data_IF_017198519215
#
_entry.id   IF_017198519215
#
_cell.length_a   1.000
_cell.length_b   1.000
_cell.length_c   1.000
_cell.angle_alpha   90.00
_cell.angle_beta   90.00
_cell.angle_gamma   90.00
#
_symmetry.space_group_name_H-M   'P 1'
#
loop_
_entity.id
_entity.type
_entity.pdbx_description
1 polymer ?
#
# COMPACT_ATOMS: atom_id res chain seq x y z
N UNK A 1 42.11 22.22 0.35
CA UNK A 1 40.83 22.53 1.04
C UNK A 1 39.78 23.43 0.16
N UNK A 2 38.82 22.88 0.08
CA UNK A 2 37.36 23.58 -0.04
C UNK A 2 36.39 22.34 0.24
N UNK A 3 36.02 22.58 1.68
CA UNK A 3 34.28 22.38 1.76
C UNK A 3 33.24 21.41 1.10
N UNK A 4 33.32 20.39 1.59
CA UNK A 4 32.38 19.53 2.06
C UNK A 4 30.72 20.17 1.72
N UNK A 5 30.28 20.19 0.56
CA UNK A 5 28.89 20.31 0.28
C UNK A 5 27.89 19.96 1.25
N UNK A 6 27.40 20.35 2.12
CA UNK A 6 26.82 19.85 3.47
C UNK A 6 25.17 19.41 2.89
N UNK A 7 24.97 17.96 4.03
CA UNK A 7 23.85 17.53 3.76
C UNK A 7 22.67 18.17 3.54
N UNK A 8 21.83 18.38 2.22
CA UNK A 8 20.50 19.03 2.15
C UNK A 8 19.94 17.99 2.73
N UNK A 9 19.57 17.27 3.94
CA UNK A 9 19.00 17.05 5.12
C UNK A 9 17.58 17.84 5.46
N UNK A 10 17.23 18.01 4.02
CA UNK A 10 15.80 18.30 4.11
C UNK A 10 14.75 17.86 4.79
N UNK A 11 14.33 18.16 6.36
CA UNK A 11 13.23 17.53 6.73
C UNK A 11 12.13 16.82 5.60
N UNK A 12 12.05 15.49 5.59
CA UNK A 12 11.06 14.71 5.10
C UNK A 12 10.13 14.82 5.36
N UNK A 13 9.53 15.94 4.49
CA UNK A 13 7.91 15.86 3.92
C UNK A 13 8.33 14.43 3.14
N UNK A 14 8.40 13.21 3.88
CA UNK A 14 8.25 11.72 3.52
C UNK A 14 6.94 12.10 2.29
N UNK A 15 7.11 12.49 1.03
CA UNK A 15 6.55 12.54 0.35
C UNK A 15 5.82 11.30 0.26
N UNK A 16 4.32 12.04 0.03
CA UNK A 16 3.04 10.78 -0.01
C UNK A 16 3.75 9.47 -0.35
N UNK A 17 2.87 8.15 0.15
CA UNK A 17 3.31 6.80 -0.47
C UNK A 17 3.17 7.14 -2.36
N UNK A 18 2.11 7.96 -2.51
CA UNK A 18 1.12 8.62 -3.86
C UNK A 18 2.63 8.80 -4.77
N UNK A 19 3.35 9.74 -4.06
CA UNK A 19 4.91 10.58 -4.60
C UNK A 19 5.83 9.74 -5.41
N UNK A 20 5.84 8.65 -4.20
CA UNK A 20 6.81 7.22 -4.47
C UNK A 20 6.40 6.47 -5.19
N UNK A 21 5.34 6.03 -5.46
CA UNK A 21 4.74 4.91 -6.02
C UNK A 21 5.00 6.17 -7.99
N UNK A 22 4.93 7.16 -8.10
CA UNK A 22 4.64 7.74 -9.08
C UNK A 22 6.04 8.12 -9.49
N UNK A 23 7.01 8.00 -8.52
CA UNK A 23 8.80 8.53 -8.68
C UNK A 23 9.34 6.61 -9.16
N UNK A 24 8.86 5.41 -9.39
CA UNK A 24 8.91 4.55 -8.99
C UNK A 24 9.47 4.02 -10.80
N UNK A 25 10.54 3.62 -10.79
CA UNK A 25 11.07 2.96 -12.30
C UNK A 25 10.18 2.53 -12.64
N UNK A 26 9.65 1.23 -12.19
CA UNK A 26 8.28 0.76 -13.18
C UNK A 26 7.27 -0.19 -12.29
N UNK A 27 6.10 -0.69 -12.93
CA UNK A 27 4.83 -0.45 -12.49
C UNK A 27 5.04 -1.20 -11.26
N UNK A 28 5.77 -2.84 -11.29
CA UNK A 28 6.52 -3.71 -10.70
C UNK A 28 6.89 -2.99 -9.35
N UNK A 29 7.75 -2.23 -9.36
CA UNK A 29 8.33 -1.22 -8.12
C UNK A 29 7.20 -0.73 -7.54
N UNK A 30 6.08 0.20 -8.29
CA UNK A 30 5.43 1.16 -7.61
C UNK A 30 4.26 0.36 -6.89
N UNK A 31 3.72 -1.14 -7.58
CA UNK A 31 2.89 -2.17 -6.80
C UNK A 31 3.64 -2.84 -5.62
N UNK A 32 5.23 -3.10 -5.52
CA UNK A 32 5.82 -3.04 -4.56
C UNK A 32 5.54 -2.14 -3.38
N UNK A 33 6.26 -1.22 -3.50
CA UNK A 33 5.97 0.35 -2.36
C UNK A 33 4.44 0.15 -1.88
N UNK A 34 3.37 0.42 -2.85
CA UNK A 34 2.16 0.40 -2.29
C UNK A 34 1.67 -1.04 -1.24
N UNK A 35 2.45 -2.08 -2.10
CA UNK A 35 2.01 -3.52 -1.18
C UNK A 35 2.44 -3.48 0.16
N UNK A 36 3.95 -3.05 0.06
CA UNK A 36 4.62 -2.62 1.08
C UNK A 36 3.80 -2.10 2.74
N UNK A 37 3.34 -1.01 1.81
CA UNK A 37 3.03 0.14 2.61
C UNK A 37 1.60 -0.03 3.81
N UNK A 38 0.67 -0.85 2.55
CA UNK A 38 -0.15 -1.54 3.02
C UNK A 38 -0.24 -2.87 4.21
N UNK A 39 0.70 -3.64 3.99
CA UNK A 39 1.21 -4.54 4.78
C UNK A 39 1.22 -4.11 6.32
N UNK A 40 2.41 -2.96 5.69
CA UNK A 40 2.86 -2.64 7.17
C UNK A 40 1.96 -1.57 8.23
N UNK A 41 0.03 -1.35 7.30
CA UNK A 41 -0.82 -0.47 7.85
C UNK A 41 -1.65 -1.91 8.66
N UNK A 42 -1.85 -2.68 7.47
CA UNK A 42 -2.80 -3.89 8.08
C UNK A 42 -2.05 -4.90 9.32
N UNK A 43 -0.78 -4.86 9.71
CA UNK A 43 0.14 -5.33 10.46
C UNK A 43 -0.02 -4.21 12.05
N UNK A 44 -0.10 -3.16 11.57
CA UNK A 44 -0.59 -1.94 12.72
C UNK A 44 -2.04 -2.04 13.25
N UNK A 45 -2.57 -2.46 11.91
CA UNK A 45 -4.56 -2.33 12.46
C UNK A 45 -4.82 -3.54 13.08
N UNK A 46 -4.59 -4.55 12.68
CA UNK A 46 -4.94 -6.26 12.82
C UNK A 46 -3.95 -6.60 14.22
N UNK A 47 -3.03 -5.94 14.54
CA UNK A 47 -2.57 -5.87 15.75
C UNK A 47 -1.07 -7.92 15.17
N UNK A 48 -0.69 -7.33 13.94
CA UNK A 48 -0.26 -9.06 13.78
C UNK A 48 1.32 -8.32 13.22
N UNK A 49 2.47 -9.25 13.47
CA UNK A 49 3.44 -9.17 12.78
C UNK A 49 3.65 -9.05 11.54
N UNK A 50 3.87 -8.14 10.90
CA UNK A 50 4.19 -8.42 9.07
C UNK A 50 4.82 -9.80 8.56
N UNK A 51 5.43 -10.66 9.64
CA UNK A 51 5.74 -12.16 9.23
C UNK A 51 4.32 -12.62 8.48
N UNK A 52 3.40 -12.44 9.38
CA UNK A 52 1.92 -13.16 8.94
C UNK A 52 0.90 -12.48 7.22
N UNK A 53 1.82 -11.90 7.00
CA UNK A 53 1.87 -11.27 5.26
C UNK A 53 2.67 -12.42 4.62
N UNK A 54 3.90 -12.50 5.00
CA UNK A 54 4.53 -13.44 4.21
C UNK A 54 3.57 -14.32 3.05
N UNK A 55 2.54 -14.91 3.34
CA UNK A 55 2.15 -15.76 2.64
C UNK A 55 0.58 -15.42 1.61
N UNK A 56 1.07 -14.30 1.20
CA UNK A 56 0.14 -13.24 1.08
C UNK A 56 0.35 -13.46 -0.82
N UNK A 57 1.42 -14.03 -1.16
CA UNK A 57 1.86 -14.83 -2.78
C UNK A 57 0.76 -15.73 -3.23
N UNK A 58 0.34 -16.52 -2.14
CA UNK A 58 -0.75 -17.49 -2.23
C UNK A 58 -2.11 -17.22 -2.03
N UNK A 59 -2.33 -15.63 -2.12
CA UNK A 59 -3.81 -15.18 -3.07
C UNK A 59 -4.65 -15.31 -1.70
N UNK A 60 -4.19 -15.07 -0.90
CA UNK A 60 -4.92 -14.71 0.59
C UNK A 60 -5.89 -13.86 0.18
N UNK A 61 -6.80 -13.54 0.55
CA UNK A 61 -8.22 -12.02 0.77
C UNK A 61 -7.37 -11.30 2.05
N UNK A 62 -7.53 -9.97 1.94
CA UNK A 62 -7.42 -9.34 2.80
C UNK A 62 -8.43 -9.97 4.04
N UNK A 63 -9.62 -9.85 3.47
CA UNK A 63 -10.78 -10.72 4.11
C UNK A 63 -10.80 -11.56 5.35
N UNK A 64 -9.29 -12.38 5.28
CA UNK A 64 -9.02 -13.50 5.48
C UNK A 64 -8.12 -13.41 7.31
N UNK A 65 -7.69 -11.62 6.90
CA UNK A 65 -7.11 -11.69 7.82
C UNK A 65 -7.79 -11.32 9.11
N UNK A 66 -8.94 -11.34 9.29
CA UNK A 66 -9.67 -10.85 10.85
C UNK A 66 -10.21 -9.00 10.05
N UNK A 67 -10.59 -8.89 9.23
CA UNK A 67 -11.24 -7.07 9.02
C UNK A 67 -12.47 -7.68 9.46
N UNK A 68 -12.77 -6.68 10.45
CA UNK A 68 -14.25 -6.70 11.25
C UNK A 68 -14.62 -5.02 10.58
N UNK A 69 -15.88 -4.82 10.78
CA UNK A 69 -16.50 -3.68 10.77
C UNK A 69 -15.73 -2.22 10.91
N UNK A 70 -14.91 -1.95 12.16
CA UNK A 70 -14.39 -1.25 12.80
C UNK A 70 -13.18 -1.21 12.01
N UNK A 71 -11.89 -2.36 12.05
CA UNK A 71 -10.91 -2.43 11.35
C UNK A 71 -11.41 -1.73 9.64
N UNK A 72 -11.90 -2.58 8.88
CA UNK A 72 -12.22 -2.20 7.30
C UNK A 72 -12.57 -0.71 7.67
N UNK A 73 -14.10 -0.05 8.10
CA UNK A 73 -13.87 1.50 8.00
C UNK A 73 -12.69 2.37 8.34
N UNK A 74 -11.64 2.43 9.53
CA UNK A 74 -10.63 2.66 9.53
C UNK A 74 -9.60 2.87 8.14
N UNK A 75 -9.63 1.23 7.60
CA UNK A 75 -8.46 0.91 6.64
C UNK A 75 -8.88 1.59 5.65
N UNK A 76 -10.86 2.14 5.10
CA UNK A 76 -11.47 2.64 3.98
C UNK A 76 -10.97 3.83 4.11
N UNK A 77 -10.64 4.64 5.38
CA UNK A 77 -10.45 6.24 5.96
C UNK A 77 -8.66 6.63 5.49
N UNK A 78 -8.37 5.51 5.79
CA UNK A 78 -6.48 5.70 5.68
C UNK A 78 -6.45 5.14 4.39
N UNK A 79 -6.96 4.53 3.36
CA UNK A 79 -6.84 4.66 1.75
C UNK A 79 -7.46 5.29 1.26
N UNK A 80 -8.72 6.20 1.55
CA UNK A 80 -8.72 7.08 0.79
C UNK A 80 -7.70 8.38 1.23
N UNK A 81 -7.06 8.55 2.46
CA UNK A 81 -6.20 10.07 3.04
C UNK A 81 -5.20 9.77 2.18
N UNK A 82 -4.59 8.68 2.49
CA UNK A 82 -2.88 8.35 1.92
C UNK A 82 -3.06 7.87 0.57
N UNK A 83 -3.75 7.57 -0.24
CA UNK A 83 -4.00 6.33 -1.23
C UNK A 83 -5.05 7.36 -2.47
N UNK A 84 -5.97 8.34 -1.77
CA UNK A 84 -6.69 9.25 -2.53
C UNK A 84 -8.15 8.32 -2.94
N UNK A 85 -7.90 6.94 -3.00
CA UNK A 85 -8.58 5.71 -3.40
C UNK A 85 -9.97 6.03 -2.66
N UNK A 86 -11.20 5.72 -3.13
CA UNK A 86 -12.71 5.57 -2.74
C UNK A 86 -12.67 4.03 -2.54
N UNK A 87 -12.93 3.02 -1.34
CA UNK A 87 -12.51 1.53 -1.57
C UNK A 87 -14.42 1.23 -1.04
N UNK A 88 -15.20 0.68 -1.21
CA UNK A 88 -16.10 0.29 -0.46
C UNK A 88 -15.72 -0.62 0.37
N UNK A 89 -16.64 -0.72 1.47
CA UNK A 89 -16.40 -1.98 2.35
C UNK A 89 -16.03 -3.21 2.14
N UNK A 90 -17.20 -3.83 1.26
CA UNK A 90 -17.95 -5.01 0.32
C UNK A 90 -16.54 -5.21 -0.44
N UNK A 91 -16.09 -4.82 -0.59
CA UNK A 91 -14.83 -5.04 -1.96
C UNK A 91 -13.53 -5.50 -0.98
N UNK A 92 -13.47 -4.72 0.24
CA UNK A 92 -12.80 -4.82 1.47
C UNK A 92 -12.61 -6.47 1.85
N UNK A 93 -13.92 -6.77 1.88
CA UNK A 93 -14.61 -7.81 2.61
C UNK A 93 -14.66 -9.35 1.47
N UNK A 94 -13.99 -8.96 0.23
CA UNK A 94 -14.46 -9.37 -1.22
C UNK A 94 -12.74 -10.99 -1.25
N UNK A 95 -13.60 -11.85 -1.23
CA UNK A 95 -12.29 -13.01 -1.06
C UNK A 95 -11.63 -12.86 -2.61
N UNK A 96 -11.87 -12.03 -3.51
CA UNK A 96 -11.00 -12.13 -4.71
C UNK A 96 -9.86 -10.21 -4.86
N UNK A 97 -9.78 -9.59 -3.34
CA UNK A 97 -9.22 -8.73 -3.07
C UNK A 97 -8.48 -9.28 -2.05
N UNK A 98 -6.93 -9.53 -2.65
CA UNK A 98 -5.66 -9.79 -2.39
C UNK A 98 -4.73 -8.16 -2.17
N UNK A 99 -3.90 -8.49 -1.30
CA UNK A 99 -2.77 -7.51 -1.08
C UNK A 99 -2.35 -7.10 -2.62
N UNK A 100 -1.54 -7.86 -3.28
CA UNK A 100 -1.13 -7.56 -4.74
C UNK A 100 -2.44 -6.90 -5.32
N UNK A 101 -3.53 -7.84 -5.50
CA UNK A 101 -4.78 -6.91 -6.34
C UNK A 101 -5.01 -5.68 -5.60
N UNK A 102 -4.63 -5.22 -4.40
CA UNK A 102 -5.30 -4.52 -4.27
C UNK A 102 -3.85 -2.66 -4.39
N UNK A 103 -2.82 -3.64 -4.26
CA UNK A 103 -1.57 -2.70 -4.93
C UNK A 103 -1.75 -2.35 -6.16
N UNK A 104 -2.37 -3.06 -7.39
CA UNK A 104 -2.16 -3.14 -8.75
C UNK A 104 -3.52 -2.06 -8.90
N UNK A 105 -4.70 -2.29 -7.98
CA UNK A 105 -5.44 -0.99 -8.38
C UNK A 105 -5.19 -0.08 -7.58
N UNK A 106 -4.70 0.28 -6.57
CA UNK A 106 -3.84 1.79 -6.58
C UNK A 106 -2.72 2.52 -7.95
N UNK A 107 -1.94 1.46 -8.10
CA UNK A 107 -1.38 2.07 -9.19
C UNK A 107 -2.05 2.09 -10.75
N UNK A 108 -3.10 1.68 -10.67
CA UNK A 108 -3.90 2.03 -12.26
C UNK A 108 -4.72 3.09 -11.78
N UNK A 109 -5.01 3.27 -10.27
CA UNK A 109 -5.55 4.48 -9.85
C UNK A 109 -4.41 5.85 -10.43
N UNK A 110 -3.48 5.65 -10.43
CA UNK A 110 -2.26 6.94 -10.20
C UNK A 110 -1.70 6.62 -11.59
N UNK A 111 -2.76 5.93 -12.90
CA UNK A 111 -2.45 5.65 -13.99
C UNK A 111 -0.61 4.99 -14.96
N UNK A 112 -0.45 4.39 -13.68
CA UNK A 112 0.72 3.20 -13.86
C UNK A 112 -0.39 1.73 -13.78
N UNK A 113 0.21 1.54 -15.31
CA UNK A 113 -0.72 -0.24 -15.56
C UNK A 113 0.69 -0.75 -15.41
N UNK A 114 0.25 -1.72 -14.34
CA UNK A 114 0.97 -3.04 -14.03
C UNK A 114 0.25 -4.40 -14.89
N UNK A 115 1.22 -4.70 -16.02
CA UNK A 115 1.25 -5.97 -16.72
C UNK A 115 1.19 -6.96 -16.14
N UNK A 116 0.17 -7.63 -15.59
CA UNK A 116 0.24 -8.26 -14.88
C UNK A 116 -0.08 -9.93 -16.61
N UNK A 117 1.74 -10.52 -16.43
CA UNK A 117 1.18 -11.30 -17.49
C UNK A 117 0.77 -13.06 -16.90
#
# INVERSE_FOLDING_TARGET
MNQLDGANQGDGEAGSILSRVKAADSPAQAASLVRDHFIAKLAKVLLLDVEEFIDESSGRSIATYGIDSMIGAELRNWIFKELGLDVAFQQLLSPSLTIAKFAELICVSQGIFVNAE
#
